data_IF_288875401816
#
_entry.id   IF_288875401816
#
_cell.length_a   1.000
_cell.length_b   1.000
_cell.length_c   1.000
_cell.angle_alpha   90.00
_cell.angle_beta   90.00
_cell.angle_gamma   90.00
#
_symmetry.space_group_name_H-M   'P 1'
#
loop_
_entity.id
_entity.type
_entity.pdbx_description
1 polymer ?
#
# COMPACT_ATOMS: atom_id res chain seq x y z
N UNK A 1 -11.51 6.07 19.05
CA UNK A 1 -10.28 6.48 19.24
C UNK A 1 -9.05 6.89 17.71
N UNK A 2 -8.57 7.45 17.61
CA UNK A 2 -7.45 7.93 16.71
C UNK A 2 -6.29 7.08 16.59
N UNK A 3 -6.15 6.35 15.57
CA UNK A 3 -5.05 5.26 14.79
C UNK A 3 -4.17 5.50 13.59
N UNK A 4 -3.09 5.13 13.30
CA UNK A 4 -2.78 4.87 12.20
C UNK A 4 -1.86 3.78 12.27
N UNK A 5 -2.06 3.40 10.32
CA UNK A 5 -1.48 2.48 10.11
C UNK A 5 -0.52 2.88 8.98
N UNK A 6 0.58 2.09 8.59
CA UNK A 6 1.62 2.31 8.20
C UNK A 6 1.92 1.01 7.07
N UNK A 7 3.05 1.26 5.69
CA UNK A 7 3.42 0.31 4.41
C UNK A 7 4.66 0.84 4.01
N UNK A 8 5.50 0.29 4.16
CA UNK A 8 7.20 0.75 3.72
C UNK A 8 6.76 0.31 2.37
N UNK A 9 7.79 1.48 1.82
CA UNK A 9 7.79 1.37 0.04
C UNK A 9 9.08 0.57 -0.05
N UNK A 10 9.29 0.05 -1.65
CA UNK A 10 9.89 -0.64 -1.93
C UNK A 10 11.12 0.17 -2.47
N UNK A 11 12.77 -0.77 -2.44
CA UNK A 11 13.34 0.22 -4.18
C UNK A 11 13.70 -0.79 -4.40
N UNK A 12 13.05 -0.52 -5.52
CA UNK A 12 12.73 -1.87 -7.03
C UNK A 12 12.09 -3.40 -5.96
N UNK A 13 12.81 -4.26 -6.64
CA UNK A 13 12.86 -5.64 -6.11
C UNK A 13 14.24 -5.95 -6.05
N UNK A 14 14.35 -7.55 -4.99
CA UNK A 14 15.50 -8.57 -4.94
C UNK A 14 15.33 -8.98 -6.29
N UNK A 15 14.32 -10.21 -6.78
CA UNK A 15 14.16 -10.39 -8.20
C UNK A 15 12.84 -10.18 -8.72
N UNK A 16 12.80 -10.09 -10.06
CA UNK A 16 11.54 -10.22 -11.04
C UNK A 16 11.89 -11.40 -11.69
N UNK A 17 10.60 -12.00 -11.80
CA UNK A 17 10.83 -13.13 -13.12
C UNK A 17 9.39 -13.32 -13.63
N UNK A 18 9.49 -15.12 -14.04
CA UNK A 18 8.67 -15.70 -14.34
C UNK A 18 8.84 -17.34 -14.18
N UNK A 19 8.00 -18.31 -13.26
CA UNK A 19 8.23 -19.86 -13.25
C UNK A 19 7.66 -20.07 -13.92
N UNK A 20 7.52 -21.23 -14.76
CA UNK A 20 6.76 -21.86 -15.62
C UNK A 20 5.81 -20.89 -15.77
N UNK A 21 5.78 -19.53 -16.14
CA UNK A 21 4.49 -18.51 -16.69
C UNK A 21 4.25 -18.12 -15.86
N UNK A 22 4.05 -18.03 -14.75
CA UNK A 22 3.10 -17.32 -13.66
C UNK A 22 5.11 -16.49 -13.35
N UNK A 23 4.06 -14.72 -12.95
CA UNK A 23 5.03 -14.06 -13.29
C UNK A 23 5.37 -13.59 -11.52
N UNK A 24 6.15 -13.33 -10.94
CA UNK A 24 6.43 -12.90 -9.95
C UNK A 24 7.44 -11.71 -9.42
N UNK A 25 7.36 -11.16 -8.58
CA UNK A 25 8.66 -10.51 -8.11
C UNK A 25 9.23 -10.93 -6.17
N UNK A 26 9.91 -10.33 -5.62
CA UNK A 26 10.63 -10.38 -4.94
C UNK A 26 10.86 -9.17 -4.07
N UNK A 27 10.42 -9.15 -2.97
CA UNK A 27 9.86 -7.41 -2.58
C UNK A 27 11.25 -6.80 -1.84
N UNK A 28 11.56 -5.76 -2.12
CA UNK A 28 13.02 -5.03 -1.54
C UNK A 28 12.39 -3.76 -0.39
N UNK A 29 11.60 -4.12 0.71
CA UNK A 29 10.98 -3.20 1.46
C UNK A 29 12.22 -1.85 1.98
N UNK A 30 11.68 -0.78 2.56
CA UNK A 30 12.65 0.01 2.85
C UNK A 30 12.16 0.84 3.87
N UNK A 31 13.03 1.30 4.96
CA UNK A 31 12.72 2.43 6.17
C UNK A 31 11.76 3.61 5.85
N UNK A 32 11.38 3.92 4.55
CA UNK A 32 10.29 5.19 4.10
C UNK A 32 9.06 4.32 4.13
N UNK A 33 7.94 5.26 4.78
CA UNK A 33 6.56 4.53 4.85
C UNK A 33 5.50 5.74 4.44
N UNK A 34 4.66 5.00 3.59
CA UNK A 34 3.33 6.19 3.57
C UNK A 34 2.61 5.88 4.93
N UNK A 35 1.41 6.57 5.61
CA UNK A 35 0.67 6.87 6.69
C UNK A 35 -0.23 7.09 6.45
N UNK A 36 -1.23 6.26 7.05
CA UNK A 36 -3.05 6.81 7.08
C UNK A 36 -3.42 6.58 8.26
N UNK A 37 -4.38 7.73 8.54
CA UNK A 37 -4.78 7.76 9.76
C UNK A 37 -6.42 8.17 9.56
N UNK A 38 -7.02 7.53 10.68
CA UNK A 38 -8.81 7.41 10.78
C UNK A 38 -9.13 7.36 12.03
N UNK A 39 -10.56 7.66 11.98
CA UNK A 39 -11.21 7.83 13.31
C UNK A 39 -10.58 9.29 13.95
N UNK A 40 -10.13 10.57 13.62
CA UNK A 40 -10.21 11.60 13.82
C UNK A 40 -11.41 12.66 14.64
N UNK A 41 -11.01 13.05 15.62
CA UNK A 41 -12.03 14.09 16.16
C UNK A 41 -11.99 15.34 15.29
N UNK A 42 -10.93 15.95 14.84
CA UNK A 42 -11.10 17.26 14.18
C UNK A 42 -10.42 16.88 12.80
N UNK A 43 -10.47 17.81 11.75
CA UNK A 43 -10.01 17.89 11.02
C UNK A 43 -8.02 18.29 10.77
N UNK A 44 -7.11 17.28 10.29
CA UNK A 44 -6.02 17.20 10.82
C UNK A 44 -5.69 18.21 9.77
N UNK A 45 -4.40 19.33 9.36
CA UNK A 45 -3.59 20.04 8.83
C UNK A 45 -2.83 18.93 7.61
N UNK A 46 -3.59 17.57 7.59
CA UNK A 46 -2.69 16.79 6.80
C UNK A 46 -3.59 16.89 5.00
N UNK A 47 -2.97 16.30 4.03
CA UNK A 47 -3.86 16.58 2.88
C UNK A 47 -4.73 15.74 3.17
N UNK A 48 -5.46 16.26 2.44
CA UNK A 48 -7.03 15.55 2.38
C UNK A 48 -6.69 13.98 0.55
N UNK A 49 -6.70 13.07 0.93
CA UNK A 49 -6.68 12.36 -0.11
C UNK A 49 -7.31 13.15 -1.47
N UNK A 50 -6.56 13.31 -2.53
CA UNK A 50 -6.89 13.79 -3.94
C UNK A 50 -7.92 12.96 -4.63
N UNK A 51 -9.20 13.17 -5.09
CA UNK A 51 -10.60 12.89 -5.22
C UNK A 51 -10.25 12.01 -6.43
N UNK A 52 -8.83 12.85 -7.09
CA UNK A 52 -8.49 11.65 -8.72
C UNK A 52 -7.65 10.58 -8.57
N UNK A 53 -6.54 10.88 -6.92
CA UNK A 53 -5.52 9.76 -6.51
C UNK A 53 -6.05 8.10 -7.05
N UNK A 54 -5.37 7.35 -6.98
CA UNK A 54 -5.61 5.74 -6.07
C UNK A 54 -5.41 5.70 -4.78
N UNK A 55 -5.16 6.17 -4.35
CA UNK A 55 -5.56 6.14 -2.89
C UNK A 55 -6.82 6.55 -2.51
N UNK A 56 -7.49 7.54 -3.75
CA UNK A 56 -9.03 7.50 -3.35
C UNK A 56 -9.64 6.52 -3.73
N UNK A 57 -9.57 6.00 -5.14
CA UNK A 57 -10.02 4.88 -5.44
C UNK A 57 -10.05 3.26 -4.50
N UNK A 58 -8.62 3.39 -3.72
CA UNK A 58 -9.02 2.37 -2.31
C UNK A 58 -10.09 2.96 -1.64
N UNK A 59 -10.17 3.91 -0.94
CA UNK A 59 -10.65 4.55 -0.36
C UNK A 59 -12.33 3.83 -0.89
N UNK A 60 -12.95 3.96 -1.63
CA UNK A 60 -14.07 4.27 -2.38
C UNK A 60 -14.33 1.94 -2.81
N UNK A 61 -13.20 1.70 -3.13
CA UNK A 61 -13.54 -0.01 -3.04
C UNK A 61 -13.70 -0.27 -1.93
N UNK A 62 -12.63 -0.20 -0.83
CA UNK A 62 -13.28 -0.36 0.53
C UNK A 62 -14.65 -0.22 0.83
N UNK A 63 -15.04 1.26 0.76
CA UNK A 63 -16.76 0.92 1.17
C UNK A 63 -17.69 0.63 0.69
N UNK A 64 -17.36 0.31 -0.84
CA UNK A 64 -18.20 -0.76 -1.60
C UNK A 64 -18.36 -1.95 -1.43
N UNK A 65 -16.91 -2.57 -1.10
CA UNK A 65 -16.81 -4.04 -0.55
C UNK A 65 -17.52 -4.11 0.53
N UNK A 66 -17.40 -3.34 1.33
CA UNK A 66 -17.80 -3.12 2.98
C UNK A 66 -19.53 -3.27 2.96
N UNK A 67 -19.93 -2.73 1.94
CA UNK A 67 -21.74 -1.77 1.73
C UNK A 67 -21.32 -0.87 2.21
N UNK A 68 -20.36 0.28 2.76
CA UNK A 68 -20.58 1.42 3.79
C UNK A 68 -21.23 2.24 2.64
N UNK A 69 -22.67 3.03 3.35
CA UNK A 69 -22.98 4.12 2.55
C UNK A 69 -21.67 5.01 2.69
N UNK A 70 -21.31 5.69 1.80
CA UNK A 70 -20.44 7.08 1.09
C UNK A 70 -21.20 8.11 2.16
N UNK A 71 -22.33 8.32 2.79
CA UNK A 71 -22.91 9.59 3.37
C UNK A 71 -22.13 9.25 4.66
N UNK A 72 -22.16 8.41 5.10
CA UNK A 72 -21.89 7.83 6.58
C UNK A 72 -20.47 7.60 6.58
N UNK A 73 -19.55 7.51 5.50
CA UNK A 73 -17.72 7.08 5.45
C UNK A 73 -16.81 8.40 6.21
N UNK A 74 -16.27 7.65 7.06
CA UNK A 74 -15.34 8.27 8.04
C UNK A 74 -14.10 8.80 7.25
N UNK A 75 -13.47 10.10 7.12
CA UNK A 75 -12.47 10.57 6.51
C UNK A 75 -11.34 9.64 6.77
N UNK A 76 -10.19 9.53 6.03
CA UNK A 76 -8.69 9.06 6.05
C UNK A 76 -8.03 10.34 6.28
N UNK A 77 -6.96 10.42 6.34
CA UNK A 77 -5.81 11.49 6.20
C UNK A 77 -4.43 10.61 5.48
N UNK A 78 -4.16 11.06 4.71
CA UNK A 78 -2.42 10.07 3.89
C UNK A 78 -1.57 11.17 4.36
N UNK A 79 -0.63 10.88 4.66
CA UNK A 79 0.63 11.46 4.18
C UNK A 79 1.92 10.40 4.17
N UNK A 80 2.98 10.72 3.20
CA UNK A 80 3.76 9.87 2.88
C UNK A 80 4.95 10.48 2.97
N UNK A 81 6.30 9.55 3.18
CA UNK A 81 7.50 9.91 3.52
C UNK A 81 8.50 9.30 2.00
N UNK A 82 7.81 8.20 1.31
CA UNK A 82 8.16 8.04 -0.13
C UNK A 82 7.76 8.62 -0.82
N UNK A 83 9.50 9.26 -1.73
CA UNK A 83 8.84 9.85 -2.80
C UNK A 83 8.56 9.52 -3.85
N UNK A 84 7.19 10.28 -4.40
CA UNK A 84 6.78 10.06 -5.67
C UNK A 84 7.51 9.77 -7.22
N UNK A 85 6.79 9.07 -7.84
CA UNK A 85 7.36 9.24 -9.39
C UNK A 85 9.09 8.76 -9.77
N UNK A 86 9.68 7.96 -8.34
CA UNK A 86 10.82 7.48 -8.36
C UNK A 86 11.13 5.89 -8.13
N UNK A 87 10.49 5.52 -8.61
CA UNK A 87 10.21 3.49 -8.55
C UNK A 87 10.32 2.99 -7.28
N UNK A 88 9.54 3.83 -6.12
CA UNK A 88 9.76 3.24 -4.48
C UNK A 88 7.88 2.89 -4.26
N UNK A 89 7.75 2.06 -4.66
CA UNK A 89 6.26 2.06 -4.55
C UNK A 89 5.82 2.76 -3.66
N UNK A 90 5.56 4.17 -3.86
CA UNK A 90 4.83 4.98 -3.30
C UNK A 90 3.69 4.72 -3.30
N UNK A 91 2.75 4.65 -4.72
CA UNK A 91 1.45 4.56 -5.20
C UNK A 91 0.69 3.11 -4.52
N UNK A 92 1.72 1.61 -4.54
CA UNK A 92 1.03 0.35 -3.98
C UNK A 92 1.03 1.09 -2.57
N UNK A 93 1.85 1.73 -1.63
CA UNK A 93 1.86 2.07 -0.29
C UNK A 93 0.94 2.84 0.01
N UNK A 94 0.62 3.86 -0.36
CA UNK A 94 -0.79 4.93 -0.07
C UNK A 94 -2.22 4.33 -0.91
N UNK A 95 -2.34 3.09 -1.77
CA UNK A 95 -3.44 2.47 -1.82
C UNK A 95 -3.58 1.83 -0.55
N UNK A 96 -2.45 0.27 0.02
CA UNK A 96 -2.80 -0.15 0.77
C UNK A 96 -3.37 -0.01 2.57
N UNK A 97 -2.16 1.59 2.39
CA UNK A 97 -3.05 2.24 3.88
C UNK A 97 -3.76 2.74 4.00
N UNK A 98 -4.58 3.53 3.02
CA UNK A 98 -5.50 4.04 2.87
C UNK A 98 -6.71 2.84 2.84
N UNK A 99 -6.36 1.69 1.81
CA UNK A 99 -7.23 0.51 2.19
C UNK A 99 -7.45 0.08 3.81
N UNK A 100 -6.68 -0.33 4.44
CA UNK A 100 -6.80 -0.46 5.65
C UNK A 100 -7.19 0.24 7.23
N UNK A 101 -6.87 1.62 6.45
CA UNK A 101 -7.35 2.74 7.71
C UNK A 101 -9.09 2.85 7.11
N UNK A 102 -9.14 2.79 5.80
CA UNK A 102 -11.00 2.94 5.55
C UNK A 102 -11.80 1.97 6.02
N UNK A 103 -11.35 0.52 6.48
CA UNK A 103 -11.62 -1.11 6.65
C UNK A 103 -11.74 -0.69 8.10
N UNK A 104 -10.85 -0.15 8.90
CA UNK A 104 -10.23 -0.32 10.43
C UNK A 104 -11.02 0.79 11.23
N UNK A 105 -11.45 2.39 10.23
CA UNK A 105 -12.47 3.24 10.82
C UNK A 105 -13.89 3.09 10.75
N UNK A 106 -14.11 1.74 10.18
CA UNK A 106 -16.11 1.43 10.35
C UNK A 106 -15.95 -0.17 10.91
N UNK A 107 -14.66 -0.33 12.05
CA UNK A 107 -14.47 -1.77 12.52
C UNK A 107 -14.56 -2.68 12.00
N UNK A 108 -13.66 -3.14 10.56
CA UNK A 108 -13.23 -3.89 9.99
C UNK A 108 -11.79 -4.33 9.88
N UNK A 109 -11.27 -5.71 10.31
CA UNK A 109 -9.97 -6.15 9.82
C UNK A 109 -9.97 -6.81 8.19
N UNK A 110 -9.12 -6.04 7.16
CA UNK A 110 -8.91 -6.83 6.33
C UNK A 110 -7.79 -7.93 6.18
N UNK A 111 -7.92 -9.01 5.85
CA UNK A 111 -6.73 -9.91 5.55
C UNK A 111 -5.95 -9.33 4.91
N UNK A 112 -4.95 -9.90 4.71
CA UNK A 112 -3.63 -9.91 3.78
C UNK A 112 -4.33 -10.10 2.43
N UNK A 113 -4.71 -10.89 2.34
CA UNK A 113 -5.79 -11.44 0.41
C UNK A 113 -6.63 -10.46 0.07
N UNK A 114 -7.35 -10.56 1.27
CA UNK A 114 -8.47 -8.73 1.23
C UNK A 114 -7.57 -7.61 0.22
N UNK A 115 -6.68 -7.52 1.53
CA UNK A 115 -5.83 -6.06 1.12
C UNK A 115 -5.56 -6.04 -0.18
N UNK A 116 -4.40 -7.97 -0.78
CA UNK A 116 -4.08 -7.44 -2.15
C UNK A 116 -5.44 -7.98 -3.17
N UNK A 117 -5.79 -8.18 -3.08
CA UNK A 117 -7.47 -8.08 -3.86
C UNK A 117 -7.61 -6.75 -4.52
N UNK A 118 -7.84 -5.77 -3.12
CA UNK A 118 -8.20 -4.44 -3.54
C UNK A 118 -7.40 -3.74 -4.00
N UNK A 119 -5.83 -3.68 -3.91
CA UNK A 119 -4.60 -2.97 -4.33
C UNK A 119 -4.75 -3.68 -5.60
N UNK A 120 -4.45 -4.72 -5.94
CA UNK A 120 -4.36 -5.42 -7.62
C UNK A 120 -5.94 -4.96 -8.37
N UNK A 121 -6.56 -4.56 -7.80
CA UNK A 121 -8.26 -4.06 -8.61
C UNK A 121 -8.13 -2.57 -8.86
N UNK A 122 -6.86 -1.91 -8.34
CA UNK A 122 -6.51 -0.45 -9.01
C UNK A 122 -5.41 -0.35 -9.70
N UNK A 123 -3.89 -1.27 -9.85
CA UNK A 123 -2.88 -1.53 -10.04
C UNK A 123 -2.14 -2.78 -9.75
N UNK A 124 -0.75 -2.96 -10.73
CA UNK A 124 0.14 -4.01 -10.07
C UNK A 124 0.41 -3.43 -9.26
N UNK A 125 0.38 -4.36 -7.48
CA UNK A 125 1.48 -3.73 -6.29
C UNK A 125 2.62 -4.74 -6.52
N UNK A 126 3.96 -4.07 -5.83
CA UNK A 126 4.89 -4.48 -5.52
C UNK A 126 4.53 -5.46 -3.40
N UNK A 127 3.40 -5.35 -3.73
CA UNK A 127 2.88 -5.97 -2.42
C UNK A 127 3.88 -5.27 -1.11
N UNK A 128 4.06 -4.25 -0.77
CA UNK A 128 4.58 -3.95 0.29
C UNK A 128 4.34 -4.04 1.49
N UNK A 129 3.01 -4.57 1.79
CA UNK A 129 2.40 -4.15 3.26
C UNK A 129 2.50 -5.65 3.41
N UNK A 130 3.00 -6.76 2.81
CA UNK A 130 3.20 -8.11 3.42
C UNK A 130 4.28 -8.50 4.76
N UNK A 131 4.33 -8.77 5.70
CA UNK A 131 5.30 -8.29 6.21
C UNK A 131 6.61 -9.01 6.09
N UNK A 132 7.62 -8.46 5.39
CA UNK A 132 9.10 -9.33 5.64
C UNK A 132 9.56 -9.35 3.88
N UNK A 133 9.96 -10.20 3.97
CA UNK A 133 10.30 -10.35 2.16
C UNK A 133 9.45 -11.28 1.96
N UNK A 134 8.61 -11.19 0.61
CA UNK A 134 8.07 -12.14 -0.28
C UNK A 134 8.34 -12.36 -1.49
N UNK A 135 7.73 -13.57 -1.79
CA UNK A 135 7.52 -13.76 -3.32
C UNK A 135 5.93 -13.49 -3.53
N UNK A 136 5.68 -12.63 -4.75
CA UNK A 136 4.08 -12.01 -4.87
C UNK A 136 4.16 -11.97 -6.61
N UNK A 137 2.86 -12.96 -6.94
CA UNK A 137 2.86 -12.34 -7.89
C UNK A 137 1.54 -10.95 -8.44
N UNK A 138 2.66 -9.90 -8.74
CA UNK A 138 2.08 -8.58 -8.71
C UNK A 138 1.22 -8.33 -9.76
N UNK A 139 0.63 -9.33 -10.71
CA UNK A 139 -0.57 -9.20 -11.87
C UNK A 139 -1.25 -9.53 -11.43
N UNK A 140 -1.72 -11.15 -10.33
CA UNK A 140 -2.89 -11.51 -10.19
C UNK A 140 -2.88 -11.95 -9.02
N UNK A 141 -1.75 -11.70 -8.12
CA UNK A 141 -1.99 -12.30 -6.54
C UNK A 141 -2.23 -13.66 -6.38
N UNK A 142 -2.03 -14.64 -7.36
CA UNK A 142 -2.14 -16.25 -7.44
C UNK A 142 -1.11 -16.70 -6.28
N UNK A 143 0.05 -16.30 -6.43
CA UNK A 143 0.97 -16.63 -5.75
C UNK A 143 1.17 -15.54 -4.38
N UNK A 144 1.39 -16.07 -3.31
CA UNK A 144 2.23 -15.08 -1.88
C UNK A 144 2.69 -16.14 -0.83
N UNK A 145 4.19 -16.41 -1.11
CA UNK A 145 4.88 -16.84 -0.11
C UNK A 145 6.04 -16.16 0.59
N UNK A 146 6.04 -16.05 1.71
CA UNK A 146 6.95 -15.70 3.16
C UNK A 146 8.02 -16.42 2.80
N UNK A 147 9.23 -15.88 2.27
CA UNK A 147 10.70 -15.75 2.57
C UNK A 147 11.51 -15.44 3.87
N UNK A 148 10.71 -14.85 4.28
CA UNK A 148 11.67 -14.80 5.71
C UNK A 148 11.52 -13.03 5.74
N UNK A 149 12.17 -12.76 7.32
CA UNK A 149 12.61 -11.18 7.51
C UNK A 149 13.18 -10.32 6.37
N UNK A 150 13.52 -9.31 6.42
CA UNK A 150 14.36 -8.56 5.67
C UNK A 150 15.51 -8.28 6.75
N UNK A 151 16.91 -8.95 6.14
CA UNK A 151 17.97 -8.48 6.61
C UNK A 151 18.62 -7.20 6.91
N UNK A 152 19.58 -7.24 7.44
CA UNK A 152 20.16 -5.37 7.56
C UNK A 152 20.88 -5.03 6.95
N UNK A 153 20.52 -4.79 5.68
CA UNK A 153 20.90 -4.04 4.30
C UNK A 153 20.83 -2.51 4.44
N UNK A 154 22.05 -2.11 3.69
CA UNK A 154 21.84 -0.49 3.50
C UNK A 154 21.98 -0.32 2.19
N UNK A 155 20.66 0.44 1.73
CA UNK A 155 20.46 0.78 0.32
C UNK A 155 21.03 2.09 0.00
N UNK A 156 22.05 2.68 -0.61
CA UNK A 156 22.26 3.87 -1.56
C UNK A 156 21.53 4.28 -2.61
N UNK A 157 20.83 5.07 -2.78
CA UNK A 157 20.17 5.39 -3.76
C UNK A 157 20.88 7.29 -4.47
N UNK A 158 20.85 7.53 -5.66
CA UNK A 158 20.71 8.50 -6.20
C UNK A 158 19.63 8.76 -7.54
N UNK A 159 19.15 10.18 -7.09
CA UNK A 159 18.02 10.54 -7.96
C UNK A 159 19.25 11.53 -8.80
N UNK A 160 18.76 11.22 -9.73
CA UNK A 160 19.55 11.29 -11.44
C UNK A 160 18.17 12.14 -12.05
N UNK A 161 17.28 12.97 -11.26
CA UNK A 161 16.14 13.50 -11.67
C UNK A 161 14.60 12.58 -12.24
N UNK A 162 13.81 13.42 -13.20
CA UNK A 162 12.84 12.90 -13.73
C UNK A 162 11.94 12.48 -12.74
N UNK A 163 10.96 11.79 -13.44
CA UNK A 163 10.00 10.77 -12.91
C UNK A 163 9.07 9.34 -13.83
N UNK A 164 8.99 8.24 -13.00
CA UNK A 164 8.81 7.53 -13.65
C UNK A 164 7.04 7.24 -13.50
#
# INVERSE_FOLDING_TARGET
>A
MAFYVRTPGTCGEFIQGSIKGQRFLVTCPINRYSYAIGDVQYPLPLSSISLQSKAYQAYITVLDTLGIDRSTAKPVYLHSDILQGKGLASSSADISVVAMATAKSHGYDLSMEQLASICLSIEPTDAPFYPGIVQFDYLNGTCCELLGTCPPIRIVMFDEGGTI
#
